data_IF_572941830227
#
_entry.id   IF_572941830227
#
_cell.length_a   1.000
_cell.length_b   1.000
_cell.length_c   1.000
_cell.angle_alpha   90.00
_cell.angle_beta   90.00
_cell.angle_gamma   90.00
#
_symmetry.space_group_name_H-M   'P 1'
#
loop_
_entity.id
_entity.type
_entity.pdbx_description
1 polymer ?
#
# COMPACT_ATOMS: atom_id res chain seq x y z
N UNK A 1 12.10 9.80 8.88
CA UNK A 1 12.31 9.02 7.16
C UNK A 1 12.92 7.96 7.41
N UNK A 2 12.52 6.73 6.88
CA UNK A 2 13.60 5.64 7.11
C UNK A 2 13.20 5.36 5.71
N UNK A 3 14.59 5.12 5.03
CA UNK A 3 13.95 4.47 3.58
C UNK A 3 14.91 3.31 3.70
N UNK A 4 14.38 2.62 2.99
CA UNK A 4 14.69 1.08 3.03
C UNK A 4 14.96 0.89 1.61
N UNK A 5 16.15 1.19 1.11
CA UNK A 5 16.65 0.81 -0.58
C UNK A 5 17.35 -0.53 -0.65
N UNK A 6 16.37 -1.39 -1.86
CA UNK A 6 16.39 -2.65 -2.08
C UNK A 6 17.31 -2.34 -3.18
N UNK A 7 18.71 -2.47 -3.18
CA UNK A 7 19.74 -3.13 -4.38
C UNK A 7 19.69 -4.30 -5.02
N UNK A 8 18.71 -4.24 -5.86
CA UNK A 8 18.97 -5.55 -6.79
C UNK A 8 20.20 -5.24 -7.38
N UNK A 9 20.62 -6.64 -7.16
CA UNK A 9 22.20 -7.24 -8.40
C UNK A 9 21.35 -6.99 -9.60
N UNK A 10 22.38 -6.66 -10.78
CA UNK A 10 22.27 -7.02 -12.31
C UNK A 10 22.48 -8.60 -12.39
N UNK A 11 21.71 -9.78 -13.28
CA UNK A 11 22.44 -10.47 -13.72
C UNK A 11 23.24 -10.60 -14.70
N UNK A 12 24.75 -11.72 -14.87
CA UNK A 12 25.31 -11.86 -15.67
C UNK A 12 25.12 -11.71 -17.19
N UNK A 13 26.25 -11.11 -18.08
CA UNK A 13 26.21 -11.15 -19.59
C UNK A 13 26.46 -12.53 -20.14
N UNK A 14 25.16 -13.01 -21.01
CA UNK A 14 26.03 -14.27 -21.98
C UNK A 14 25.43 -13.90 -23.26
N UNK A 15 26.89 -13.33 -23.90
CA UNK A 15 27.16 -13.14 -25.29
C UNK A 15 26.64 -14.39 -26.57
N UNK A 16 26.01 -14.69 -27.15
CA UNK A 16 25.80 -15.69 -28.64
C UNK A 16 25.40 -15.21 -29.68
N UNK A 17 26.37 -15.08 -30.50
CA UNK A 17 26.29 -14.35 -32.02
C UNK A 17 25.49 -15.52 -32.57
N UNK A 18 25.09 -15.17 -33.57
CA UNK A 18 24.92 -15.79 -35.08
C UNK A 18 23.56 -14.96 -35.88
N UNK A 19 24.24 -14.86 -36.96
CA UNK A 19 23.75 -14.30 -38.44
C UNK A 19 23.05 -15.26 -39.43
N UNK A 20 21.66 -14.79 -40.75
CA UNK A 20 21.95 -14.31 -41.26
C UNK A 20 20.25 -14.63 -42.05
N UNK A 21 19.95 -14.17 -42.95
CA UNK A 21 19.17 -12.75 -43.89
C UNK A 21 17.60 -12.85 -43.79
N UNK A 22 17.18 -11.92 -44.71
CA UNK A 22 15.72 -11.55 -44.65
C UNK A 22 15.51 -11.69 -46.35
N UNK A 23 14.27 -11.97 -46.43
CA UNK A 23 13.27 -11.85 -47.62
C UNK A 23 12.53 -10.47 -47.32
N UNK A 24 11.74 -9.61 -48.58
CA UNK A 24 10.85 -8.74 -48.74
C UNK A 24 9.42 -8.93 -49.46
N UNK A 25 9.04 -7.95 -49.79
CA UNK A 25 7.31 -7.35 -48.96
C UNK A 25 6.22 -8.00 -49.99
N UNK A 26 5.38 -8.06 -49.18
CA UNK A 26 3.72 -8.38 -49.84
C UNK A 26 2.68 -7.41 -49.16
N UNK A 27 2.13 -6.63 -49.74
CA UNK A 27 1.17 -5.45 -49.62
C UNK A 27 -0.57 -6.19 -49.41
N UNK A 28 -1.34 -5.47 -49.10
CA UNK A 28 -2.41 -6.23 -48.13
C UNK A 28 -4.21 -6.71 -48.96
N UNK A 29 -5.24 -6.89 -48.10
CA UNK A 29 -6.02 -6.09 -47.74
C UNK A 29 -6.65 -6.43 -46.37
N UNK A 30 -6.69 -4.83 -45.87
CA UNK A 30 -7.66 -4.60 -45.36
C UNK A 30 -8.66 -5.03 -43.87
N UNK A 31 -8.60 -5.05 -43.27
CA UNK A 31 -9.48 -4.97 -42.02
C UNK A 31 -9.41 -4.26 -40.55
N UNK A 32 -9.64 -3.24 -40.17
CA UNK A 32 -10.28 -2.33 -39.50
C UNK A 32 -10.06 -3.07 -38.14
N UNK A 33 -9.18 -2.64 -37.01
CA UNK A 33 -9.30 -2.23 -35.65
C UNK A 33 -8.27 -1.26 -35.19
N UNK A 34 -9.09 0.08 -34.94
CA UNK A 34 -7.28 1.13 -34.11
C UNK A 34 -6.91 1.11 -33.08
N UNK A 35 -5.86 0.96 -33.52
CA UNK A 35 -4.93 1.20 -32.04
C UNK A 35 -4.29 2.47 -32.08
N UNK A 36 -5.21 3.39 -32.54
CA UNK A 36 -4.56 4.64 -32.07
C UNK A 36 -3.74 4.85 -30.75
N UNK A 37 -2.60 5.01 -30.64
CA UNK A 37 -1.45 4.86 -29.72
C UNK A 37 -1.60 6.46 -29.21
N UNK A 38 -2.55 6.42 -28.17
CA UNK A 38 -2.90 7.66 -27.59
C UNK A 38 -2.43 7.60 -25.69
N UNK A 39 -1.32 8.15 -25.29
CA UNK A 39 -0.98 8.06 -23.86
C UNK A 39 -1.24 9.56 -23.54
N UNK A 40 -2.50 9.21 -23.10
CA UNK A 40 -3.34 10.37 -22.43
C UNK A 40 -2.17 10.29 -20.89
N UNK A 41 -1.37 11.21 -20.61
CA UNK A 41 -1.11 12.09 -19.10
C UNK A 41 -2.33 12.72 -19.00
N UNK A 42 -3.10 11.65 -18.16
CA UNK A 42 -4.09 11.52 -17.20
C UNK A 42 -3.88 12.31 -16.09
N UNK A 43 -3.51 13.59 -15.80
CA UNK A 43 -3.72 14.01 -14.56
C UNK A 43 -5.19 14.84 -14.72
N UNK A 44 -6.17 13.39 -13.98
CA UNK A 44 -7.66 13.76 -13.45
C UNK A 44 -7.49 15.21 -12.61
N UNK A 45 -7.31 16.25 -13.29
CA UNK A 45 -7.66 17.39 -12.42
C UNK A 45 -8.79 17.54 -12.11
N UNK A 46 -9.65 17.39 -11.66
CA UNK A 46 -11.22 17.26 -11.16
C UNK A 46 -11.88 17.28 -10.11
N UNK A 47 -11.57 17.93 -9.04
CA UNK A 47 -11.97 18.69 -7.70
C UNK A 47 -10.87 19.40 -7.02
N UNK A 48 -12.00 20.34 -6.74
CA UNK A 48 -11.25 20.96 -5.63
C UNK A 48 -10.26 20.72 -4.71
N UNK A 49 -9.31 21.21 -3.60
CA UNK A 49 -8.42 20.34 -3.16
C UNK A 49 -9.16 20.32 -2.06
N UNK A 50 -10.55 19.30 -1.56
CA UNK A 50 -10.80 18.66 -0.50
C UNK A 50 -9.01 18.05 0.12
N UNK A 51 -8.62 18.67 1.32
CA UNK A 51 -7.17 18.62 1.69
C UNK A 51 -6.88 17.01 1.73
N UNK A 52 -6.40 16.82 0.53
CA UNK A 52 -6.20 14.96 -0.03
C UNK A 52 -5.45 14.35 1.45
N UNK A 53 -5.94 13.19 1.89
CA UNK A 53 -5.68 12.75 2.35
C UNK A 53 -4.40 11.61 2.26
N UNK A 54 -3.26 12.03 2.30
CA UNK A 54 -2.17 11.34 1.68
C UNK A 54 -1.59 10.54 3.23
N UNK A 55 -1.51 9.06 2.60
CA UNK A 55 -1.75 8.34 3.70
C UNK A 55 -0.03 6.92 2.82
N UNK A 56 0.59 6.63 3.85
CA UNK A 56 1.47 5.18 3.64
C UNK A 56 0.92 4.28 3.69
N UNK A 57 1.59 3.00 2.73
CA UNK A 57 2.52 3.02 2.14
C UNK A 57 2.82 4.20 0.46
N UNK A 58 3.10 4.39 -0.39
CA UNK A 58 3.28 5.03 -1.34
C UNK A 58 4.89 4.69 -1.86
N UNK A 59 4.46 3.93 -2.99
CA UNK A 59 5.98 3.63 -4.06
C UNK A 59 6.25 5.15 -5.34
N UNK A 60 7.18 4.70 -5.70
CA UNK A 60 7.62 5.40 -7.20
C UNK A 60 8.10 4.23 -8.04
N UNK A 61 7.56 3.95 -8.68
CA UNK A 61 8.60 2.83 -9.80
C UNK A 61 9.44 3.41 -10.62
N UNK A 62 10.56 3.59 -10.96
CA UNK A 62 11.59 4.47 -11.37
C UNK A 62 11.72 4.06 -12.71
N UNK A 63 11.48 2.47 -13.62
CA UNK A 63 11.15 1.88 -14.75
C UNK A 63 10.03 2.83 -15.49
N UNK A 64 9.46 2.83 -15.02
CA UNK A 64 7.90 3.25 -15.30
C UNK A 64 7.33 4.75 -15.00
N UNK A 65 8.23 5.35 -14.47
CA UNK A 65 8.15 6.53 -13.61
C UNK A 65 6.70 6.59 -13.11
N UNK A 66 6.26 5.53 -12.17
CA UNK A 66 5.01 5.69 -12.34
C UNK A 66 4.64 5.76 -10.18
N UNK A 67 3.82 7.29 -10.08
CA UNK A 67 3.94 6.76 -8.46
C UNK A 67 2.15 6.45 -7.80
N UNK A 68 2.23 5.41 -6.98
CA UNK A 68 0.92 4.48 -6.90
C UNK A 68 1.29 4.87 -5.04
N UNK A 69 -0.09 5.28 -4.39
CA UNK A 69 -0.36 5.49 -3.03
C UNK A 69 -1.25 3.96 -2.51
N UNK A 70 -1.47 4.00 -1.42
CA UNK A 70 -2.26 3.07 -0.80
C UNK A 70 -2.25 1.21 -0.99
N UNK A 71 -2.15 0.26 0.00
CA UNK A 71 -1.20 -0.78 -0.02
C UNK A 71 -2.49 -1.77 -1.23
N UNK A 72 -2.76 -1.63 -1.48
CA UNK A 72 -3.77 -2.67 -2.64
C UNK A 72 -3.43 -2.21 -3.69
N UNK A 73 -3.87 -1.10 -4.55
CA UNK A 73 -3.05 -1.11 -5.54
C UNK A 73 -2.07 -1.36 -5.70
N UNK A 74 -0.62 -0.66 -4.71
CA UNK A 74 0.53 -1.33 -5.23
C UNK A 74 0.82 -3.05 -4.60
N UNK A 75 0.12 -3.59 -4.21
CA UNK A 75 0.21 -4.80 -4.17
C UNK A 75 0.01 -5.26 -5.30
N UNK A 76 -1.59 -5.47 -5.91
CA UNK A 76 -1.80 -5.53 -7.92
C UNK A 76 -0.86 -4.92 -8.55
N UNK A 77 0.14 -3.51 -8.48
CA UNK A 77 1.13 -3.12 -9.62
C UNK A 77 2.24 -4.14 -9.37
N UNK A 78 2.47 -4.54 -8.29
CA UNK A 78 3.96 -5.74 -7.69
C UNK A 78 3.72 -6.85 -8.71
N UNK A 79 2.27 -7.82 -8.49
CA UNK A 79 2.33 -9.05 -9.25
C UNK A 79 2.53 -8.41 -10.98
N UNK A 80 1.47 -7.55 -11.31
CA UNK A 80 1.46 -7.50 -12.68
C UNK A 80 3.23 -7.13 -12.73
N UNK A 81 4.23 -6.43 -11.92
CA UNK A 81 4.81 -5.95 -12.82
C UNK A 81 6.38 -7.22 -12.41
N UNK A 82 6.18 -7.70 -11.85
CA UNK A 82 7.35 -8.80 -10.99
C UNK A 82 6.46 -10.57 -11.04
N UNK A 83 6.42 -10.99 -11.65
CA UNK A 83 4.87 -12.28 -11.64
C UNK A 83 5.67 -13.09 -10.71
N UNK A 84 7.14 -13.61 -10.71
CA UNK A 84 7.70 -14.51 -10.09
C UNK A 84 8.80 -13.69 -9.06
N UNK A 85 8.40 -14.72 -7.74
CA UNK A 85 7.76 -15.84 -7.38
C UNK A 85 6.05 -15.49 -7.63
N UNK A 86 5.30 -16.08 -8.13
CA UNK A 86 3.68 -15.85 -7.73
C UNK A 86 3.08 -15.32 -6.52
N UNK A 87 2.63 -14.18 -6.19
CA UNK A 87 1.65 -13.94 -5.43
C UNK A 87 -0.12 -14.15 -5.78
N UNK A 88 -0.88 -14.78 -5.35
CA UNK A 88 -1.79 -15.25 -5.27
C UNK A 88 -2.48 -14.05 -5.03
N UNK A 89 -3.18 -13.03 -5.27
CA UNK A 89 -3.71 -11.44 -5.20
C UNK A 89 -5.57 -11.48 -5.14
N UNK A 90 -5.98 -12.44 -5.99
CA UNK A 90 -6.95 -13.09 -7.23
C UNK A 90 -8.17 -13.88 -6.48
N UNK A 91 -8.26 -13.73 -5.63
CA UNK A 91 -9.27 -14.83 -4.33
C UNK A 91 -10.96 -13.78 -4.46
N UNK A 92 -11.69 -14.86 -5.09
CA UNK A 92 -12.83 -13.82 -4.39
C UNK A 92 -13.50 -13.64 -2.96
N UNK A 93 -12.54 -14.25 -2.03
CA UNK A 93 -12.81 -14.15 -0.50
C UNK A 93 -11.58 -12.73 0.03
N UNK A 94 -10.87 -12.20 -0.86
CA UNK A 94 -10.16 -11.39 -0.18
C UNK A 94 -10.39 -10.20 0.10
N UNK A 95 -11.42 -9.21 -0.61
CA UNK A 95 -12.01 -8.41 -0.04
C UNK A 95 -12.96 -8.32 1.53
N UNK A 96 -13.99 -9.74 1.52
CA UNK A 96 -14.35 -10.28 2.26
C UNK A 96 -13.55 -10.61 3.84
N UNK A 97 -12.10 -11.00 3.62
CA UNK A 97 -11.48 -11.28 4.54
C UNK A 97 -11.06 -10.13 5.62
N UNK A 98 -10.44 -9.43 4.12
CA UNK A 98 -9.62 -7.60 4.80
C UNK A 98 -10.85 -7.02 5.24
N UNK A 99 -12.29 -6.89 5.01
CA UNK A 99 -13.07 -6.18 6.00
C UNK A 99 -13.67 -7.07 7.46
N UNK A 100 -13.50 -7.99 7.04
CA UNK A 100 -14.14 -8.84 8.53
C UNK A 100 -12.30 -8.75 9.69
N UNK A 101 -11.22 -8.88 9.17
CA UNK A 101 -9.80 -8.55 9.95
C UNK A 101 -10.09 -7.40 9.96
N UNK A 102 -10.67 -6.47 9.59
CA UNK A 102 -10.48 -4.69 9.82
C UNK A 102 -11.41 -4.58 10.60
N UNK A 103 -12.47 -4.95 10.77
CA UNK A 103 -13.69 -5.03 11.89
C UNK A 103 -13.67 -5.83 13.25
N UNK A 104 -12.71 -6.49 13.06
CA UNK A 104 -12.55 -7.64 14.61
C UNK A 104 -11.17 -6.96 15.19
N UNK A 105 -9.73 -6.82 14.37
CA UNK A 105 -8.80 -6.22 14.97
C UNK A 105 -8.74 -5.03 15.14
N UNK A 106 -9.46 -4.36 14.16
CA UNK A 106 -9.25 -2.89 14.37
C UNK A 106 -9.58 -2.09 15.95
N UNK A 107 -10.64 -2.69 16.39
CA UNK A 107 -10.84 -2.22 17.92
C UNK A 107 -9.84 -2.65 18.85
N UNK A 108 -9.14 -4.04 18.70
CA UNK A 108 -8.42 -4.44 19.55
C UNK A 108 -7.43 -3.71 19.35
N UNK A 109 -6.96 -3.39 18.17
CA UNK A 109 -5.46 -2.40 18.59
C UNK A 109 -5.96 -0.97 18.39
N UNK A 110 -6.53 -0.53 18.47
CA UNK A 110 -7.13 0.48 19.15
C UNK A 110 -7.16 0.72 20.55
N UNK A 111 -7.48 -0.37 21.39
CA UNK A 111 -7.36 -0.68 22.57
C UNK A 111 -6.16 -0.74 22.82
N UNK A 112 -5.41 -1.53 22.51
CA UNK A 112 -4.25 -2.13 23.14
C UNK A 112 -2.94 -1.42 22.12
N UNK A 113 -2.93 -1.60 21.46
CA UNK A 113 -1.71 -0.92 20.96
C UNK A 113 -1.29 0.10 20.18
N UNK A 114 -2.44 1.14 19.39
CA UNK A 114 -2.28 2.53 19.16
C UNK A 114 -1.74 3.67 20.41
N UNK A 115 -2.43 2.93 21.35
CA UNK A 115 -2.27 3.76 22.77
C UNK A 115 -0.49 3.89 23.32
N UNK A 116 0.41 3.10 22.64
CA UNK A 116 1.68 2.35 22.94
C UNK A 116 2.39 3.06 21.83
N UNK A 117 2.26 3.00 20.49
CA UNK A 117 2.53 3.67 19.78
C UNK A 117 3.41 4.75 19.96
N UNK A 118 2.79 5.76 20.64
CA UNK A 118 3.25 7.21 20.20
C UNK A 118 4.55 7.28 20.85
N UNK A 119 5.44 6.17 22.03
CA UNK A 119 6.26 6.15 22.16
C UNK A 119 7.72 5.68 21.56
N UNK A 120 7.22 5.18 20.46
CA UNK A 120 8.24 4.53 19.09
C UNK A 120 8.69 6.11 18.19
N UNK A 121 7.61 7.02 18.27
CA UNK A 121 7.61 7.64 17.37
C UNK A 121 8.98 9.16 17.53
N UNK A 122 9.44 10.02 16.71
CA UNK A 122 9.76 11.09 16.77
C UNK A 122 8.89 11.91 17.44
N UNK A 123 9.66 12.98 18.06
CA UNK A 123 8.99 14.11 18.78
C UNK A 123 7.99 14.73 17.98
N UNK A 124 8.01 15.15 16.44
CA UNK A 124 7.10 15.54 15.84
C UNK A 124 5.99 14.84 15.43
N UNK A 125 6.38 13.34 14.76
CA UNK A 125 5.25 12.38 14.76
C UNK A 125 4.51 12.57 15.56
N UNK A 126 4.96 12.35 17.09
CA UNK A 126 4.04 12.17 18.24
C UNK A 126 2.83 13.28 18.77
N UNK A 127 3.56 14.54 18.35
CA UNK A 127 2.13 15.61 18.53
C UNK A 127 0.95 15.34 17.33
N UNK A 128 1.19 15.14 16.21
CA UNK A 128 0.55 14.92 15.44
C UNK A 128 -0.13 13.45 15.20
N UNK A 129 0.51 12.49 16.32
CA UNK A 129 -0.21 11.22 16.03
C UNK A 129 -1.10 11.67 17.19
N UNK A 130 -0.79 12.00 18.19
CA UNK A 130 -1.85 12.01 19.24
C UNK A 130 -2.75 13.11 19.25
N UNK A 131 -2.56 14.06 18.24
CA UNK A 131 -3.73 15.33 18.16
C UNK A 131 -4.94 14.34 17.70
N UNK A 132 -4.44 13.34 16.09
CA UNK A 132 -5.04 12.92 15.54
C UNK A 132 -5.53 11.30 15.93
N UNK A 133 -4.96 10.82 16.57
CA UNK A 133 -5.35 9.92 16.99
C UNK A 133 -6.98 9.83 18.24
N UNK A 134 -6.70 10.81 19.39
CA UNK A 134 -7.38 11.13 20.43
C UNK A 134 -8.51 11.81 19.84
N UNK A 135 -8.30 12.73 18.52
CA UNK A 135 -9.37 13.68 17.82
C UNK A 135 -10.58 12.24 17.61
N UNK A 136 -9.72 11.48 16.90
CA UNK A 136 -10.60 9.91 16.27
C UNK A 136 -10.73 8.97 17.18
N UNK A 137 -10.51 8.93 18.11
CA UNK A 137 -10.77 8.33 19.59
C UNK A 137 -12.20 8.93 20.60
N UNK A 138 -11.97 10.07 20.66
CA UNK A 138 -12.96 10.68 21.33
C UNK A 138 -12.67 11.20 23.21
N UNK A 139 -11.40 10.84 23.08
CA UNK A 139 -11.03 9.98 24.88
C UNK A 139 -8.88 10.06 24.75
N UNK A 140 -8.56 10.44 25.45
CA UNK A 140 -6.58 10.45 25.71
C UNK A 140 -6.62 9.12 25.51
N UNK A 141 -5.43 8.82 25.39
CA UNK A 141 -4.63 7.55 24.54
C UNK A 141 -4.41 7.10 26.20
N UNK A 142 -4.25 7.43 27.23
CA UNK A 142 -3.73 7.02 28.36
C UNK A 142 -4.83 5.93 28.71
N UNK A 143 -6.57 7.01 28.40
CA UNK A 143 -7.85 6.15 28.96
C UNK A 143 -8.04 4.60 28.46
N UNK A 144 -7.44 4.50 27.30
CA UNK A 144 -7.43 3.37 26.61
C UNK A 144 -7.05 2.11 26.98
N UNK A 145 -5.90 2.42 28.15
CA UNK A 145 -5.45 1.27 28.52
C UNK A 145 -5.80 0.87 30.00
N UNK A 146 -6.64 1.27 30.59
CA UNK A 146 -6.87 1.38 32.01
C UNK A 146 -8.09 0.19 31.93
N UNK A 147 -8.27 -0.32 30.81
CA UNK A 147 -9.36 -1.84 31.18
C UNK A 147 -8.87 -3.03 32.32
N UNK A 148 -7.29 -2.84 31.97
CA UNK A 148 -6.65 -4.06 33.15
C UNK A 148 -6.64 -4.19 34.31
N UNK A 149 -7.11 -3.02 34.84
CA UNK A 149 -6.76 -3.24 36.24
C UNK A 149 -8.30 -2.91 37.75
N UNK A 150 -9.58 -2.94 36.48
CA UNK A 150 -10.40 -3.05 37.64
C UNK A 150 -11.59 -3.87 37.73
N UNK A 151 -11.01 -5.69 37.20
CA UNK A 151 -11.60 -6.82 37.48
C UNK A 151 -11.34 -7.46 38.28
N UNK A 152 -10.29 -7.26 39.30
CA UNK A 152 -9.67 -8.15 39.83
C UNK A 152 -9.57 -7.99 41.85
N UNK A 153 -10.17 -6.55 42.32
CA UNK A 153 -10.05 -6.51 43.44
C UNK A 153 -11.52 -5.80 43.96
N UNK A 154 -12.59 -6.85 43.93
CA UNK A 154 -13.29 -6.90 44.71
C UNK A 154 -14.17 -8.53 45.18
N UNK A 155 -13.55 -8.70 46.17
CA UNK A 155 -14.37 -10.19 47.14
C UNK A 155 -13.33 -10.29 47.40
N UNK A 156 -12.66 -10.28 48.77
CA UNK A 156 -11.92 -10.65 50.26
C UNK A 156 -13.21 -9.45 51.09
N UNK A 157 -13.94 -10.20 51.75
CA UNK A 157 -14.56 -9.64 52.98
C UNK A 157 -14.17 -10.81 53.80
N UNK A 158 -13.78 -10.53 54.57
CA UNK A 158 -13.79 -11.59 55.59
C UNK A 158 -15.01 -11.61 56.41
#
# INVERSE_FOLDING_TARGET
MCGFVFRSQPPPSSQLSSSIPPPAPSNPPNHTQKYLLTHPSGLISGESPTREKHNVPAIHHLPTNTHIIDSTPIAKFLEATYPTPPLPLTSSLDGTIELQARSVVGPTFRASVVPREINILSLRSQEYFRRTREAALGRKLEDCLMRRRRAGRLSVRE
#
